data_IF_424865388603
#
_entry.id   IF_424865388603
#
_cell.length_a   1.000
_cell.length_b   1.000
_cell.length_c   1.000
_cell.angle_alpha   90.00
_cell.angle_beta   90.00
_cell.angle_gamma   90.00
#
_symmetry.space_group_name_H-M   'P 1'
#
loop_
_entity.id
_entity.type
_entity.pdbx_description
1 polymer ?
#
# COMPACT_ATOMS: atom_id res chain seq x y z
N UNK A 1 -7.04 -10.31 -40.41
CA UNK A 1 -8.36 -9.78 -39.54
C UNK A 1 -7.86 -9.06 -37.99
N UNK A 2 -7.21 -7.62 -37.97
CA UNK A 2 -6.79 -7.31 -36.84
C UNK A 2 -7.92 -7.38 -35.46
N UNK A 3 -7.41 -9.09 -34.78
CA UNK A 3 -7.53 -9.29 -33.61
C UNK A 3 -7.28 -8.14 -32.44
N UNK A 4 -7.99 -6.94 -32.57
CA UNK A 4 -8.28 -6.04 -31.38
C UNK A 4 -9.00 -6.50 -30.12
N UNK A 5 -8.33 -7.96 -29.69
CA UNK A 5 -8.52 -8.38 -28.32
C UNK A 5 -8.66 -7.12 -27.38
N UNK A 6 -10.49 -6.91 -26.61
CA UNK A 6 -10.26 -5.93 -26.19
C UNK A 6 -9.25 -6.18 -24.78
N UNK A 7 -8.33 -5.55 -24.82
CA UNK A 7 -7.58 -5.38 -23.46
C UNK A 7 -8.58 -5.63 -22.54
N UNK A 8 -8.53 -6.95 -21.56
CA UNK A 8 -9.52 -7.03 -20.61
C UNK A 8 -9.66 -6.06 -19.39
N UNK A 9 -10.64 -5.02 -19.74
CA UNK A 9 -10.42 -4.04 -19.08
C UNK A 9 -10.39 -4.22 -17.61
N UNK A 10 -9.02 -4.12 -17.43
CA UNK A 10 -8.98 -4.49 -16.33
C UNK A 10 -9.71 -3.88 -14.83
N UNK A 11 -10.30 -5.54 -14.22
CA UNK A 11 -11.30 -4.96 -13.17
C UNK A 11 -10.93 -4.06 -12.41
N UNK A 12 -12.12 -2.44 -11.79
CA UNK A 12 -11.57 -2.03 -11.00
C UNK A 12 -11.35 -2.19 -9.82
N UNK A 13 -12.30 -3.51 -9.45
CA UNK A 13 -12.12 -4.13 -7.90
C UNK A 13 -11.15 -5.01 -7.63
N UNK A 14 -10.24 -5.73 -8.57
CA UNK A 14 -8.60 -6.32 -8.92
C UNK A 14 -7.84 -5.05 -8.42
N UNK A 15 -7.72 -3.56 -8.86
CA UNK A 15 -7.56 -2.63 -9.06
C UNK A 15 -7.39 -2.06 -7.36
N UNK A 16 -8.39 -2.04 -7.23
CA UNK A 16 -8.32 -1.54 -5.70
C UNK A 16 -7.86 -2.69 -4.48
N UNK A 17 -8.26 -3.85 -5.01
CA UNK A 17 -7.23 -4.81 -4.30
C UNK A 17 -5.94 -4.47 -3.96
N UNK A 18 -5.06 -4.54 -5.10
CA UNK A 18 -3.56 -4.49 -5.42
C UNK A 18 -3.42 -3.01 -5.19
N UNK A 19 -4.12 -1.76 -5.16
CA UNK A 19 -3.87 -0.57 -4.52
C UNK A 19 -3.73 -0.47 -3.13
N UNK A 20 -4.85 -0.82 -2.84
CA UNK A 20 -5.14 -1.00 -0.96
C UNK A 20 -3.95 -2.13 -0.55
N UNK A 21 -3.37 -3.46 -1.04
CA UNK A 21 -2.32 -4.26 -0.40
C UNK A 21 -0.73 -2.70 -0.92
N UNK A 22 -0.83 -2.19 -1.65
CA UNK A 22 0.48 -1.50 -2.23
C UNK A 22 0.44 -0.47 -1.18
N UNK A 23 -0.59 0.43 -0.59
CA UNK A 23 -0.54 1.46 -0.14
C UNK A 23 -0.60 1.45 1.25
N UNK A 24 -0.75 -0.58 1.86
CA UNK A 24 -0.26 -1.12 3.08
C UNK A 24 0.72 -1.18 3.15
N UNK A 25 1.34 -1.86 2.48
CA UNK A 25 2.94 -2.28 1.93
C UNK A 25 3.88 -0.59 2.26
N UNK A 26 3.91 0.14 1.78
CA UNK A 26 4.49 1.04 1.65
C UNK A 26 4.06 1.93 3.23
N UNK A 27 3.05 2.01 3.70
CA UNK A 27 2.36 2.20 5.24
C UNK A 27 3.64 2.13 5.91
N UNK A 28 3.34 0.49 6.20
CA UNK A 28 4.17 -0.35 6.95
C UNK A 28 5.90 0.31 6.28
N UNK A 29 6.08 -0.13 5.52
CA UNK A 29 8.05 0.58 5.36
C UNK A 29 7.90 1.84 5.77
N UNK A 30 7.11 2.90 5.54
CA UNK A 30 6.67 4.05 6.18
C UNK A 30 7.61 4.14 7.91
N UNK A 31 6.67 3.48 8.13
CA UNK A 31 6.09 3.60 10.05
C UNK A 31 7.49 2.74 10.29
N UNK A 32 8.08 1.95 9.89
CA UNK A 32 9.39 1.63 10.26
C UNK A 32 10.77 2.48 9.60
N UNK A 33 10.53 3.05 8.68
CA UNK A 33 11.56 4.33 8.58
C UNK A 33 11.41 5.47 9.12
N UNK A 34 10.21 6.06 9.35
CA UNK A 34 9.77 6.77 10.42
C UNK A 34 10.48 6.73 11.70
N UNK A 35 10.19 5.45 12.38
CA UNK A 35 10.95 5.34 13.77
C UNK A 35 12.12 5.52 13.72
N UNK A 36 12.84 4.10 12.58
CA UNK A 36 14.57 4.70 12.55
C UNK A 36 14.71 5.95 12.37
N UNK A 37 14.47 6.81 11.55
CA UNK A 37 14.66 7.95 11.02
C UNK A 37 14.91 9.29 12.34
N UNK A 38 13.82 9.19 13.14
CA UNK A 38 13.30 10.10 14.60
C UNK A 38 14.40 9.08 15.79
N UNK A 39 14.52 7.94 15.75
CA UNK A 39 15.46 7.47 16.64
C UNK A 39 16.67 7.91 16.24
N UNK A 40 17.25 8.27 15.12
CA UNK A 40 18.72 8.43 15.05
C UNK A 40 18.66 9.87 15.20
N UNK A 41 18.09 10.87 14.68
CA UNK A 41 17.78 12.39 15.23
C UNK A 41 17.75 12.18 16.50
N UNK A 42 16.49 12.06 17.16
CA UNK A 42 16.67 12.15 18.91
C UNK A 42 17.79 11.66 18.91
N UNK A 43 18.76 10.04 18.94
CA UNK A 43 19.70 10.15 19.47
C UNK A 43 20.74 11.31 19.41
N UNK A 44 21.24 11.89 18.56
CA UNK A 44 22.19 12.84 18.27
C UNK A 44 21.64 14.26 19.05
N UNK A 45 20.37 14.51 19.27
CA UNK A 45 19.45 15.92 20.07
C UNK A 45 20.00 15.45 21.44
N UNK A 46 19.44 14.21 21.89
CA UNK A 46 19.29 13.99 23.11
C UNK A 46 21.01 14.10 23.82
N UNK A 47 22.40 13.35 23.08
CA UNK A 47 24.07 13.65 23.21
C UNK A 47 24.18 15.00 23.24
N UNK A 48 23.45 15.99 22.70
CA UNK A 48 24.11 17.24 22.51
C UNK A 48 23.68 17.81 23.56
N UNK A 49 22.13 17.77 24.10
CA UNK A 49 21.46 18.49 25.27
C UNK A 49 22.27 17.47 26.53
N UNK A 50 23.19 16.71 26.65
CA UNK A 50 23.80 15.90 27.60
C UNK A 50 25.25 16.27 27.92
N UNK A 51 25.42 16.95 26.20
CA UNK A 51 26.76 17.49 26.51
C UNK A 51 26.94 18.73 26.86
N UNK A 52 26.27 19.81 27.31
CA UNK A 52 26.01 20.95 27.91
C UNK A 52 26.55 20.71 29.60
N UNK A 53 27.33 21.37 29.70
CA UNK A 53 27.90 21.44 31.26
C UNK A 53 26.57 22.21 32.16
N UNK A 54 26.75 21.99 33.13
CA UNK A 54 25.83 22.73 34.18
C UNK A 54 24.64 21.87 34.75
N UNK A 55 24.14 22.22 35.97
CA UNK A 55 23.44 20.86 36.09
C UNK A 55 21.92 21.29 35.48
N UNK A 56 20.55 20.54 35.28
CA UNK A 56 19.78 20.61 34.47
C UNK A 56 18.88 22.07 34.70
N UNK A 57 18.96 22.08 35.83
CA UNK A 57 18.39 24.15 35.96
C UNK A 57 19.37 25.08 34.73
N UNK A 58 20.84 25.11 34.70
CA UNK A 58 21.66 25.50 34.48
C UNK A 58 21.46 25.33 32.62
N UNK A 59 20.62 24.68 32.39
CA UNK A 59 20.18 23.69 31.04
C UNK A 59 19.13 24.42 30.40
N UNK A 60 18.59 24.49 31.51
CA UNK A 60 16.83 24.78 31.41
C UNK A 60 17.00 26.43 31.07
N UNK A 61 17.96 26.91 32.06
CA UNK A 61 18.26 28.85 31.74
C UNK A 61 18.97 29.64 30.38
N UNK A 62 19.82 28.36 29.94
CA UNK A 62 20.72 28.60 28.78
C UNK A 62 19.99 28.44 27.67
N UNK A 63 20.15 29.67 26.85
CA UNK A 63 18.82 29.68 25.71
C UNK A 63 19.18 28.36 24.37
N UNK A 64 20.58 28.02 24.50
CA UNK A 64 20.73 26.84 23.92
C UNK A 64 20.36 25.41 24.30
N UNK A 65 20.43 25.59 25.49
CA UNK A 65 19.28 23.76 25.87
C UNK A 65 17.80 23.98 25.80
N UNK A 66 16.95 25.23 25.94
CA UNK A 66 16.22 25.06 25.82
C UNK A 66 15.67 25.06 24.30
N UNK A 67 17.04 25.17 23.37
CA UNK A 67 16.51 25.34 21.60
C UNK A 67 16.64 23.77 21.40
N UNK A 68 17.28 22.99 22.04
CA UNK A 68 17.42 21.70 21.79
C UNK A 68 16.73 20.88 22.16
N UNK A 69 15.89 21.52 23.28
CA UNK A 69 14.70 20.36 24.06
C UNK A 69 13.32 20.68 23.38
N UNK A 70 13.21 22.48 22.80
CA UNK A 70 11.93 22.28 21.96
C UNK A 70 12.57 21.90 20.83
N UNK A 71 13.71 21.20 20.00
CA UNK A 71 14.00 20.65 18.74
C UNK A 71 13.50 18.81 19.10
N UNK A 72 13.51 18.48 20.48
CA UNK A 72 13.71 17.31 20.50
C UNK A 72 11.60 17.15 20.82
N UNK A 73 11.15 18.07 21.13
CA UNK A 73 9.66 18.29 21.57
C UNK A 73 9.23 18.11 20.14
N UNK A 74 9.55 18.92 18.89
CA UNK A 74 9.17 18.78 17.73
C UNK A 74 9.65 17.85 17.04
N UNK A 75 10.55 17.22 17.32
CA UNK A 75 10.68 15.60 16.55
C UNK A 75 9.96 14.55 17.34
N UNK A 76 9.76 14.89 18.26
CA UNK A 76 8.67 13.59 19.14
C UNK A 76 7.15 14.26 18.63
N UNK A 77 6.52 15.15 18.15
CA UNK A 77 5.63 15.38 18.12
C UNK A 77 5.50 15.08 16.07
N UNK A 78 6.13 15.41 15.27
CA UNK A 78 6.54 15.20 14.32
C UNK A 78 6.10 13.26 13.55
N UNK A 79 6.81 13.00 14.85
CA UNK A 79 6.57 11.05 14.83
C UNK A 79 5.14 11.27 14.84
N UNK A 80 4.56 11.48 16.02
CA UNK A 80 3.48 11.77 16.46
C UNK A 80 2.37 11.90 15.15
N UNK A 81 2.59 12.75 14.45
CA UNK A 81 1.99 13.49 13.64
C UNK A 81 1.82 12.55 11.78
N UNK A 82 3.32 12.00 11.76
CA UNK A 82 3.13 10.82 10.57
C UNK A 82 2.99 9.71 11.20
N UNK A 83 2.95 9.21 12.22
CA UNK A 83 2.28 8.39 12.50
C UNK A 83 0.70 8.17 12.45
N UNK A 84 0.15 9.26 13.13
CA UNK A 84 -1.08 9.25 13.00
C UNK A 84 -1.90 9.68 11.60
N UNK A 85 -0.84 10.10 10.58
CA UNK A 85 -1.52 9.88 9.00
C UNK A 85 -0.99 8.71 8.43
N UNK A 86 0.14 7.86 8.85
CA UNK A 86 -0.02 6.46 8.11
C UNK A 86 -0.79 5.77 9.05
N UNK A 87 -1.31 5.61 10.20
CA UNK A 87 -2.62 4.84 10.54
C UNK A 87 -3.78 4.89 9.76
N UNK A 88 -4.17 6.40 9.65
CA UNK A 88 -5.25 6.63 8.49
C UNK A 88 -4.46 6.35 7.35
N UNK A 89 -4.15 6.30 6.25
CA UNK A 89 -3.87 5.42 5.13
C UNK A 89 -3.70 3.79 5.41
N UNK A 90 -3.64 3.49 6.40
CA UNK A 90 -3.62 2.18 6.61
C UNK A 90 -5.32 1.38 6.80
N UNK A 91 -5.70 2.28 7.33
CA UNK A 91 -6.98 1.86 7.74
C UNK A 91 -7.50 2.01 6.11
N UNK A 92 -7.36 3.12 5.55
CA UNK A 92 -8.18 3.17 4.02
C UNK A 92 -7.37 2.42 3.15
N UNK A 93 -6.16 1.66 3.68
CA UNK A 93 -5.29 0.60 2.36
C UNK A 93 -6.56 -0.62 2.75
N UNK A 94 -6.46 -1.15 4.35
CA UNK A 94 -7.19 -2.42 4.57
C UNK A 94 -9.12 -2.36 3.86
N UNK A 95 -9.53 -1.02 4.01
CA UNK A 95 -10.56 -1.32 3.68
C UNK A 95 -10.70 -1.23 2.21
N UNK A 96 -9.92 -0.72 1.74
CA UNK A 96 -9.46 -0.64 -0.34
C UNK A 96 -9.86 -2.33 -0.70
N UNK A 97 -8.90 -2.77 -0.09
CA UNK A 97 -8.12 -4.24 -0.21
C UNK A 97 -9.32 -5.07 0.21
N UNK A 98 -10.27 -5.00 1.18
CA UNK A 98 -11.00 -6.07 1.74
C UNK A 98 -12.22 -5.85 0.73
N UNK A 99 -12.47 -4.28 0.03
CA UNK A 99 -13.50 -4.39 -0.38
C UNK A 99 -13.01 -4.80 -1.91
N UNK A 100 -12.32 -4.55 -2.42
CA UNK A 100 -11.83 -5.04 -3.91
C UNK A 100 -11.71 -6.45 -3.67
N UNK A 101 -10.67 -7.40 -2.66
CA UNK A 101 -11.06 -8.90 -2.59
C UNK A 101 -12.74 -9.28 -2.90
N UNK A 102 -13.33 -8.78 -1.72
CA UNK A 102 -14.84 -9.12 -1.55
C UNK A 102 -15.32 -8.82 -3.20
N UNK A 103 -15.46 -7.83 -3.90
CA UNK A 103 -16.14 -7.81 -4.60
C UNK A 103 -15.60 -8.28 -5.58
N UNK A 104 -14.61 -8.63 -5.82
CA UNK A 104 -13.76 -9.22 -6.83
C UNK A 104 -14.33 -11.03 -7.23
N UNK A 105 -13.90 -11.64 -5.80
CA UNK A 105 -14.14 -13.27 -5.35
C UNK A 105 -15.74 -13.28 -5.63
N UNK A 106 -16.65 -12.18 -4.80
CA UNK A 106 -17.96 -12.75 -4.99
C UNK A 106 -19.01 -12.64 -5.74
N UNK A 107 -18.45 -11.80 -6.90
CA UNK A 107 -19.35 -11.33 -8.03
C UNK A 107 -18.81 -11.14 -9.25
N UNK A 108 -17.73 -11.13 -9.45
CA UNK A 108 -16.80 -10.72 -11.10
C UNK A 108 -16.00 -12.18 -11.72
N UNK A 109 -15.29 -12.89 -10.32
CA UNK A 109 -14.88 -13.68 -10.73
C UNK A 109 -15.96 -15.36 -11.51
N UNK A 110 -17.04 -15.39 -10.15
CA UNK A 110 -18.06 -16.74 -10.97
C UNK A 110 -18.47 -15.96 -12.60
N UNK A 111 -18.43 -14.68 -12.81
CA UNK A 111 -18.71 -14.66 -14.25
C UNK A 111 -17.40 -14.71 -15.18
N UNK A 112 -16.45 -14.41 -14.81
CA UNK A 112 -15.23 -14.91 -15.41
C UNK A 112 -15.49 -15.96 -15.95
N UNK A 113 -15.21 -17.21 -14.75
CA UNK A 113 -15.59 -18.93 -14.91
C UNK A 113 -16.70 -18.74 -15.91
N UNK A 114 -17.94 -18.52 -15.87
CA UNK A 114 -18.67 -18.94 -16.52
C UNK A 114 -18.54 -18.31 -17.72
N UNK A 115 -18.00 -17.29 -18.25
CA UNK A 115 -17.62 -16.63 -19.30
C UNK A 115 -16.59 -17.85 -20.64
N UNK A 116 -15.50 -17.81 -19.36
CA UNK A 116 -14.56 -18.73 -19.91
C UNK A 116 -15.02 -20.01 -20.32
N UNK A 117 -16.13 -21.02 -19.79
CA UNK A 117 -16.62 -22.20 -19.73
C UNK A 117 -17.46 -22.17 -21.08
N UNK A 118 -18.16 -21.09 -21.59
CA UNK A 118 -18.95 -20.74 -22.81
C UNK A 118 -17.84 -20.19 -23.51
N UNK A 119 -17.17 -19.84 -23.70
CA UNK A 119 -15.63 -19.38 -24.51
C UNK A 119 -15.23 -21.33 -25.25
N UNK A 120 -14.51 -22.21 -23.90
CA UNK A 120 -14.42 -22.89 -24.37
C UNK A 120 -15.42 -23.93 -25.09
N UNK A 121 -16.67 -24.06 -24.99
CA UNK A 121 -17.70 -25.24 -25.34
C UNK A 121 -17.73 -24.42 -26.91
N UNK A 122 -17.35 -23.34 -27.25
CA UNK A 122 -17.45 -22.82 -28.56
C UNK A 122 -16.71 -22.79 -29.17
N UNK A 123 -15.00 -22.81 -28.70
CA UNK A 123 -14.21 -23.26 -29.40
C UNK A 123 -14.19 -24.61 -29.92
N UNK A 124 -15.03 -25.85 -28.85
CA UNK A 124 -14.71 -27.19 -29.10
C UNK A 124 -15.73 -27.44 -30.31
N UNK A 125 -16.71 -26.92 -30.44
CA UNK A 125 -17.69 -26.79 -31.27
C UNK A 125 -17.12 -26.65 -32.96
N UNK A 126 -16.13 -25.70 -32.92
CA UNK A 126 -15.50 -25.05 -33.87
C UNK A 126 -14.68 -25.88 -34.35
N UNK A 127 -13.59 -26.40 -33.40
CA UNK A 127 -12.89 -27.89 -33.77
C UNK A 127 -13.40 -28.55 -34.83
N UNK A 128 -14.36 -29.00 -34.36
CA UNK A 128 -15.43 -30.41 -34.43
C UNK A 128 -15.85 -30.30 -35.53
N UNK A 129 -16.76 -28.75 -35.81
CA UNK A 129 -17.31 -28.79 -37.29
C UNK A 129 -15.87 -28.86 -38.42
N UNK A 130 -15.16 -27.91 -38.33
CA UNK A 130 -13.96 -27.89 -39.25
C UNK A 130 -12.93 -29.41 -39.05
N UNK A 131 -12.94 -30.58 -38.21
CA UNK A 131 -12.38 -31.87 -38.34
C UNK A 131 -13.71 -32.31 -39.56
N UNK A 132 -14.52 -32.43 -39.05
CA UNK A 132 -15.90 -32.55 -40.14
C UNK A 132 -16.04 -32.44 -41.39
N UNK A 133 -15.78 -30.60 -41.96
CA UNK A 133 -15.72 -30.37 -43.04
C UNK A 133 -14.25 -30.92 -43.89
N UNK A 134 -13.18 -31.53 -43.44
CA UNK A 134 -11.84 -32.03 -43.75
C UNK A 134 -12.24 -33.41 -44.11
N UNK A 135 -13.07 -33.88 -43.19
CA UNK A 135 -12.83 -35.87 -43.51
C UNK A 135 -14.08 -35.90 -44.38
N UNK A 136 -14.87 -34.77 -44.89
CA UNK A 136 -15.61 -34.90 -46.00
C UNK A 136 -15.47 -34.66 -47.63
N UNK A 137 -13.96 -34.02 -47.42
CA UNK A 137 -13.21 -33.88 -48.78
C UNK A 137 -12.37 -34.82 -49.16
#
# INVERSE_FOLDING_TARGET
MESKIPLPTDNIYKFYAMFGLLLLITSILGTIWVGTSTNEKLHYLVKEYESIPGTEEVKEKTGIGKFIEARIKAQVKNKQTYIYGLSGTTTIAILLMFYGFRQWHTKIQPKQDEYFDLQLQKLKREIESTENKTAQK
#
